data_IF_337040898512
#
_entry.id   IF_337040898512
#
_cell.length_a   1.000
_cell.length_b   1.000
_cell.length_c   1.000
_cell.angle_alpha   90.00
_cell.angle_beta   90.00
_cell.angle_gamma   90.00
#
_symmetry.space_group_name_H-M   'P 1'
#
loop_
_entity.id
_entity.type
_entity.pdbx_description
1 polymer ?
#
# COMPACT_ATOMS: atom_id res chain seq x y z
N UNK A 1 -23.24 -22.46 -36.83
CA UNK A 1 -23.38 -23.76 -35.97
C UNK A 1 -22.54 -25.08 -36.87
N UNK A 2 -21.33 -24.85 -36.58
CA UNK A 2 -20.20 -25.77 -36.64
C UNK A 2 -19.04 -26.20 -35.28
N UNK A 3 -19.19 -27.22 -35.26
CA UNK A 3 -18.06 -28.03 -34.74
C UNK A 3 -16.98 -27.35 -33.44
N UNK A 4 -17.75 -27.68 -32.21
CA UNK A 4 -16.32 -26.98 -30.91
C UNK A 4 -15.26 -28.36 -30.83
N UNK A 5 -15.11 -29.52 -32.02
CA UNK A 5 -13.83 -30.89 -31.63
C UNK A 5 -13.14 -30.94 -32.16
N UNK A 6 -12.28 -30.10 -32.22
CA UNK A 6 -11.07 -29.66 -33.17
C UNK A 6 -10.34 -29.21 -32.07
N UNK A 7 -10.73 -28.52 -30.92
CA UNK A 7 -9.83 -28.11 -30.07
C UNK A 7 -9.00 -28.85 -28.99
N UNK A 8 -9.95 -30.09 -28.65
CA UNK A 8 -9.71 -30.74 -27.76
C UNK A 8 -7.94 -31.41 -27.77
N UNK A 9 -8.22 -32.40 -29.18
CA UNK A 9 -7.28 -33.53 -29.61
C UNK A 9 -5.89 -32.51 -30.14
N UNK A 10 -6.09 -31.32 -30.51
CA UNK A 10 -4.87 -30.64 -30.53
C UNK A 10 -4.25 -29.62 -28.60
N UNK A 11 -5.06 -30.15 -28.02
CA UNK A 11 -4.58 -29.57 -26.57
C UNK A 11 -4.00 -30.97 -26.06
N UNK A 12 -4.09 -31.97 -26.32
CA UNK A 12 -3.77 -33.56 -26.10
C UNK A 12 -2.43 -33.57 -26.34
N UNK A 13 -2.11 -33.30 -27.79
CA UNK A 13 -0.68 -33.47 -28.39
C UNK A 13 -0.06 -32.71 -27.64
N UNK A 14 -0.53 -31.25 -27.51
CA UNK A 14 0.75 -30.52 -26.88
C UNK A 14 1.25 -30.75 -25.61
N UNK A 15 0.39 -31.38 -24.50
CA UNK A 15 0.57 -31.43 -22.94
C UNK A 15 1.59 -32.90 -22.91
N UNK A 16 1.66 -33.87 -23.96
CA UNK A 16 2.12 -35.18 -23.71
C UNK A 16 3.54 -35.20 -24.80
N UNK A 17 3.92 -34.03 -25.39
CA UNK A 17 5.71 -33.64 -25.71
C UNK A 17 6.52 -33.04 -25.19
N UNK A 18 6.23 -32.91 -24.02
CA UNK A 18 7.10 -31.65 -23.23
C UNK A 18 7.80 -32.32 -21.87
N UNK A 19 7.62 -33.57 -21.90
CA UNK A 19 7.96 -34.12 -20.73
C UNK A 19 8.59 -35.00 -20.98
N UNK A 20 10.71 -35.48 -20.88
CA UNK A 20 10.80 -36.63 -20.97
C UNK A 20 11.59 -37.56 -20.65
N UNK A 21 10.78 -37.62 -18.55
CA UNK A 21 10.80 -38.10 -17.78
C UNK A 21 9.91 -38.70 -17.45
N UNK A 22 8.76 -39.44 -17.87
CA UNK A 22 8.02 -40.40 -17.19
C UNK A 22 7.15 -40.86 -18.27
N UNK A 23 7.46 -41.93 -18.68
CA UNK A 23 6.62 -42.58 -19.50
C UNK A 23 5.96 -43.76 -18.74
N UNK A 24 4.62 -43.59 -18.14
CA UNK A 24 3.82 -44.73 -17.88
C UNK A 24 2.61 -44.53 -18.35
N UNK A 25 2.03 -45.05 -18.93
CA UNK A 25 0.89 -45.43 -19.87
C UNK A 25 -0.78 -45.39 -18.29
N UNK A 26 -1.25 -44.52 -18.28
CA UNK A 26 -2.49 -44.43 -17.56
C UNK A 26 -3.58 -45.00 -18.73
N UNK A 27 -4.11 -46.70 -18.08
CA UNK A 27 -5.10 -46.89 -18.96
C UNK A 27 -6.46 -46.73 -17.92
N UNK A 28 -7.31 -45.21 -18.00
CA UNK A 28 -8.38 -45.40 -17.21
C UNK A 28 -8.20 -43.77 -17.25
N UNK A 29 -9.83 -43.17 -18.10
CA UNK A 29 -10.36 -42.06 -18.20
C UNK A 29 -11.53 -41.28 -16.94
N UNK A 30 -11.14 -42.38 -15.59
CA UNK A 30 -12.01 -42.17 -14.47
C UNK A 30 -11.05 -41.04 -13.41
N UNK A 31 -10.07 -40.67 -13.69
CA UNK A 31 -9.51 -39.73 -12.30
C UNK A 31 -8.60 -38.63 -13.40
N UNK A 32 -9.30 -37.26 -13.33
CA UNK A 32 -8.82 -36.32 -13.90
C UNK A 32 -8.85 -35.37 -12.70
N UNK A 33 -8.18 -34.76 -12.18
CA UNK A 33 -8.27 -33.81 -11.34
C UNK A 33 -9.15 -32.82 -11.76
N UNK A 34 -10.47 -31.73 -10.59
CA UNK A 34 -11.25 -30.73 -11.82
C UNK A 34 -10.02 -29.93 -11.16
N UNK A 35 -10.45 -28.79 -12.42
CA UNK A 35 -9.99 -27.98 -12.66
C UNK A 35 -10.68 -26.82 -11.21
N UNK A 36 -9.81 -26.38 -10.91
CA UNK A 36 -10.50 -25.41 -9.56
C UNK A 36 -11.60 -24.34 -9.91
N UNK A 37 -12.63 -23.95 -9.32
CA UNK A 37 -13.72 -23.43 -9.47
C UNK A 37 -13.64 -22.61 -10.20
N UNK A 38 -12.50 -21.48 -9.41
CA UNK A 38 -11.99 -19.99 -9.78
C UNK A 38 -11.71 -19.90 -11.06
N UNK A 39 -10.90 -20.65 -12.00
CA UNK A 39 -10.66 -20.83 -13.23
C UNK A 39 -11.89 -20.81 -14.35
N UNK A 40 -12.48 -21.34 -14.29
CA UNK A 40 -14.40 -21.84 -14.27
C UNK A 40 -14.63 -20.42 -14.71
N UNK A 41 -14.98 -19.68 -13.41
CA UNK A 41 -15.79 -18.19 -12.65
C UNK A 41 -15.28 -17.52 -13.77
N UNK A 42 -13.62 -17.49 -14.48
CA UNK A 42 -12.67 -16.31 -15.18
C UNK A 42 -13.04 -16.48 -16.12
N UNK A 43 -13.45 -17.73 -17.13
CA UNK A 43 -13.57 -17.92 -18.39
C UNK A 43 -14.95 -17.46 -18.25
N UNK A 44 -16.14 -18.01 -17.50
CA UNK A 44 -17.94 -16.98 -17.73
C UNK A 44 -18.19 -15.74 -17.53
N UNK A 45 -16.75 -15.11 -16.84
CA UNK A 45 -16.84 -13.72 -16.76
C UNK A 45 -16.65 -12.80 -17.48
N UNK A 46 -15.63 -13.30 -18.98
CA UNK A 46 -14.71 -12.39 -20.04
C UNK A 46 -15.75 -12.71 -20.77
N UNK A 47 -16.55 -12.10 -21.62
CA UNK A 47 -17.41 -11.56 -22.68
C UNK A 47 -16.66 -11.52 -23.75
N UNK A 48 -15.21 -11.41 -23.35
CA UNK A 48 -13.83 -11.31 -24.26
C UNK A 48 -13.58 -12.29 -24.64
N UNK A 49 -13.03 -12.25 -26.02
CA UNK A 49 -12.45 -13.50 -26.80
C UNK A 49 -11.94 -14.43 -26.45
N UNK A 50 -12.07 -15.53 -26.47
CA UNK A 50 -11.27 -16.80 -25.54
C UNK A 50 -9.44 -16.43 -25.97
N UNK A 51 -8.96 -15.99 -27.51
CA UNK A 51 -8.00 -15.52 -27.81
C UNK A 51 -7.49 -14.79 -26.88
N UNK A 52 -7.87 -13.60 -26.15
CA UNK A 52 -6.93 -12.62 -25.47
C UNK A 52 -6.55 -13.13 -23.68
N UNK A 53 -7.66 -13.75 -23.33
CA UNK A 53 -7.31 -14.88 -22.02
C UNK A 53 -6.02 -15.78 -22.19
N UNK A 54 -6.13 -16.67 -23.33
CA UNK A 54 -4.79 -17.02 -23.83
C UNK A 54 -3.54 -16.35 -24.07
N UNK A 55 -3.37 -15.32 -25.15
CA UNK A 55 -2.39 -14.41 -25.24
C UNK A 55 -1.92 -14.21 -23.91
N UNK A 56 -2.82 -13.75 -22.75
CA UNK A 56 -2.11 -12.99 -21.55
C UNK A 56 -1.52 -13.93 -20.76
N UNK A 57 -2.36 -15.37 -20.96
CA UNK A 57 -1.36 -16.68 -19.98
C UNK A 57 -0.05 -16.81 -20.58
N UNK A 58 -0.30 -16.89 -22.34
CA UNK A 58 1.11 -17.15 -22.80
C UNK A 58 2.42 -16.39 -22.54
N UNK A 59 1.76 -14.98 -22.87
CA UNK A 59 2.77 -14.03 -22.47
C UNK A 59 3.47 -13.84 -20.97
N UNK A 60 2.17 -14.28 -19.89
CA UNK A 60 2.78 -14.76 -18.40
C UNK A 60 4.01 -15.77 -18.30
N UNK A 61 3.26 -16.70 -18.58
CA UNK A 61 4.09 -18.18 -18.64
C UNK A 61 5.45 -18.03 -19.34
N UNK A 62 5.55 -17.25 -20.48
CA UNK A 62 6.50 -16.80 -20.93
C UNK A 62 7.58 -16.03 -20.39
N UNK A 63 7.01 -15.11 -19.67
CA UNK A 63 7.74 -14.10 -18.67
C UNK A 63 8.19 -14.86 -17.50
N UNK A 64 7.51 -15.61 -16.50
CA UNK A 64 8.11 -16.53 -15.77
C UNK A 64 8.90 -17.34 -16.18
N UNK A 65 9.00 -18.13 -17.49
CA UNK A 65 10.41 -18.37 -18.01
C UNK A 65 11.02 -18.22 -18.13
N UNK A 66 11.31 -16.92 -18.78
CA UNK A 66 12.53 -15.76 -18.81
C UNK A 66 12.88 -15.31 -18.03
N UNK A 67 12.30 -15.01 -16.52
CA UNK A 67 12.72 -14.76 -14.98
C UNK A 67 13.46 -15.68 -14.63
N UNK A 68 13.41 -17.47 -14.94
CA UNK A 68 14.27 -18.25 -14.29
C UNK A 68 15.87 -18.19 -14.97
N UNK A 69 15.50 -17.79 -16.67
CA UNK A 69 16.89 -18.20 -17.38
C UNK A 69 18.54 -16.78 -17.55
N UNK A 70 17.79 -15.70 -16.65
CA UNK A 70 18.77 -14.83 -16.67
C UNK A 70 19.12 -13.80 -17.73
N UNK A 71 18.23 -14.30 -18.95
CA UNK A 71 19.12 -13.53 -19.98
C UNK A 71 18.29 -12.26 -20.15
N UNK A 72 18.40 -11.00 -20.26
CA UNK A 72 18.36 -9.49 -19.78
C UNK A 72 18.03 -9.10 -22.04
N UNK A 73 18.51 -9.58 -22.55
CA UNK A 73 18.30 -9.54 -24.16
C UNK A 73 17.16 -9.99 -24.63
N UNK A 74 16.83 -11.54 -24.28
CA UNK A 74 15.59 -12.21 -24.74
C UNK A 74 14.16 -11.59 -23.96
N UNK A 75 14.38 -10.54 -22.23
CA UNK A 75 13.62 -10.09 -22.29
C UNK A 75 13.35 -8.73 -22.71
N UNK A 76 13.86 -7.81 -23.07
CA UNK A 76 13.79 -6.90 -24.28
C UNK A 76 12.92 -7.20 -26.00
N UNK A 77 13.58 -8.07 -26.01
CA UNK A 77 13.28 -8.74 -27.44
C UNK A 77 11.66 -9.10 -27.44
N UNK A 78 11.29 -9.49 -26.15
CA UNK A 78 10.23 -10.49 -26.21
C UNK A 78 9.18 -9.15 -25.34
N UNK A 79 9.54 -7.89 -24.90
CA UNK A 79 8.62 -6.89 -24.59
C UNK A 79 8.31 -6.34 -26.18
N UNK A 80 9.32 -6.03 -26.83
CA UNK A 80 8.99 -5.56 -27.83
C UNK A 80 7.97 -5.60 -29.26
N UNK A 81 8.32 -7.21 -29.18
CA UNK A 81 7.43 -8.04 -29.82
C UNK A 81 5.63 -8.02 -29.25
N UNK A 82 5.53 -7.92 -28.46
CA UNK A 82 4.28 -8.02 -27.42
C UNK A 82 3.62 -6.36 -27.67
N UNK A 83 4.54 -5.65 -27.76
CA UNK A 83 4.23 -4.05 -27.82
C UNK A 83 3.97 -3.99 -29.39
N UNK A 84 4.14 -4.72 -30.27
CA UNK A 84 4.30 -4.86 -31.50
C UNK A 84 2.74 -5.06 -32.01
N UNK A 85 3.07 -6.27 -31.41
CA UNK A 85 1.63 -6.97 -31.87
C UNK A 85 0.11 -5.84 -30.81
N UNK A 86 0.06 -5.63 -29.72
CA UNK A 86 -0.44 -4.73 -29.59
C UNK A 86 -0.87 -2.96 -30.39
N UNK A 87 0.10 -2.92 -30.56
CA UNK A 87 -0.07 -1.56 -31.79
C UNK A 87 -0.43 -2.24 -33.12
N UNK A 88 -0.49 -3.16 -33.48
CA UNK A 88 -1.62 -3.43 -34.40
C UNK A 88 -2.63 -4.00 -34.61
N UNK A 89 -3.69 -3.84 -32.84
CA UNK A 89 -4.48 -4.45 -32.58
C UNK A 89 -5.46 -3.45 -33.02
N UNK A 90 -5.07 -1.59 -32.68
CA UNK A 90 -5.91 -0.98 -32.74
C UNK A 90 -6.43 -0.35 -31.70
N UNK A 91 -6.75 -1.19 -30.46
CA UNK A 91 -7.51 -1.44 -29.59
C UNK A 91 -7.23 -0.41 -28.46
N UNK A 92 -5.71 0.29 -28.33
CA UNK A 92 -5.07 0.78 -27.16
C UNK A 92 -4.26 2.59 -27.75
N UNK A 93 -4.45 3.47 -27.24
CA UNK A 93 -3.74 4.35 -27.12
C UNK A 93 -2.23 4.59 -27.40
N UNK A 94 -1.37 5.03 -27.94
CA UNK A 94 0.00 5.22 -28.14
C UNK A 94 0.36 5.83 -26.42
N UNK A 95 -0.10 6.05 -25.53
CA UNK A 95 0.02 6.23 -24.13
C UNK A 95 -0.31 4.66 -23.38
N UNK A 96 -1.27 4.51 -23.09
CA UNK A 96 -1.24 2.89 -22.82
C UNK A 96 -0.54 2.30 -23.10
N UNK A 97 0.53 1.99 -24.27
CA UNK A 97 1.39 0.72 -25.04
C UNK A 97 2.37 1.73 -24.30
N UNK A 98 2.90 2.72 -24.22
CA UNK A 98 3.99 3.23 -23.73
C UNK A 98 3.83 2.67 -21.94
N UNK A 99 2.77 2.61 -21.40
CA UNK A 99 2.87 2.50 -20.16
C UNK A 99 3.14 0.72 -19.96
N UNK A 100 2.97 0.60 -21.09
CA UNK A 100 3.14 -1.39 -20.63
C UNK A 100 4.42 -1.70 -21.54
N UNK A 101 4.85 -0.96 -21.77
CA UNK A 101 6.65 -0.90 -22.37
C UNK A 101 7.60 -0.53 -20.91
N UNK A 102 7.09 0.39 -20.12
CA UNK A 102 7.86 0.84 -19.27
C UNK A 102 7.52 -0.30 -17.91
N UNK A 103 6.76 -1.24 -18.21
CA UNK A 103 6.57 -2.22 -17.04
C UNK A 103 7.53 -3.09 -17.41
N UNK A 104 7.83 -3.17 -18.60
CA UNK A 104 8.64 -4.36 -19.33
C UNK A 104 10.05 -4.23 -19.54
N UNK A 105 10.34 -2.62 -19.06
CA UNK A 105 11.75 -3.05 -19.50
C UNK A 105 12.93 -2.95 -18.49
N UNK A 106 13.96 -3.73 -18.65
CA UNK A 106 14.65 -4.27 -17.62
C UNK A 106 15.32 -2.81 -17.17
N UNK A 107 15.51 -3.00 -15.18
CA UNK A 107 15.52 -2.26 -14.96
C UNK A 107 17.79 -1.20 -14.70
N UNK A 108 17.92 -2.28 -16.02
CA UNK A 108 19.56 -1.85 -15.92
C UNK A 108 19.49 -0.66 -17.48
N UNK A 109 18.39 0.05 -17.80
CA UNK A 109 18.74 1.49 -19.22
C UNK A 109 18.24 2.28 -18.52
N UNK A 110 17.47 2.58 -16.97
CA UNK A 110 17.54 3.62 -16.77
C UNK A 110 18.53 5.12 -16.80
N UNK A 111 19.91 4.11 -16.16
CA UNK A 111 21.03 5.50 -16.46
C UNK A 111 21.00 6.71 -17.53
N UNK A 112 20.12 6.17 -18.33
CA UNK A 112 20.57 7.22 -19.61
C UNK A 112 19.40 8.21 -19.84
N UNK A 113 17.83 7.73 -19.22
CA UNK A 113 16.54 8.90 -18.84
C UNK A 113 16.94 9.92 -17.88
N UNK A 114 17.73 9.94 -16.81
CA UNK A 114 18.09 10.94 -15.87
C UNK A 114 18.59 12.19 -16.60
N UNK A 115 19.57 12.25 -17.43
CA UNK A 115 20.00 13.73 -18.24
C UNK A 115 18.96 14.07 -18.82
N UNK A 116 17.46 13.92 -19.56
CA UNK A 116 16.39 15.10 -19.58
C UNK A 116 15.59 15.67 -18.70
N UNK A 117 16.25 15.18 -17.40
CA UNK A 117 15.30 15.79 -15.99
C UNK A 117 16.29 16.45 -15.17
N UNK A 118 17.47 17.47 -15.35
CA UNK A 118 18.21 18.07 -14.44
C UNK A 118 18.37 17.19 -13.32
N UNK A 119 18.24 16.14 -12.87
CA UNK A 119 18.42 16.00 -11.70
C UNK A 119 19.44 14.98 -11.20
N UNK A 120 20.94 15.97 -11.44
CA UNK A 120 22.08 15.43 -11.02
C UNK A 120 22.18 14.86 -9.72
N UNK A 121 22.76 13.83 -9.82
CA UNK A 121 23.03 13.00 -8.43
C UNK A 121 24.50 13.15 -8.07
N UNK A 122 24.71 14.17 -7.24
CA UNK A 122 26.18 14.37 -6.86
C UNK A 122 26.81 13.59 -6.11
N UNK A 123 28.04 12.52 -6.38
CA UNK A 123 28.81 11.76 -6.25
C UNK A 123 29.43 12.23 -4.73
N UNK A 124 29.26 11.96 -3.99
CA UNK A 124 29.84 12.65 -2.63
C UNK A 124 30.85 11.39 -1.95
N UNK A 125 32.06 12.00 -1.81
CA UNK A 125 33.23 11.29 -1.82
C UNK A 125 33.24 10.73 -0.34
N UNK A 126 34.01 9.36 -0.26
CA UNK A 126 34.75 8.66 1.19
C UNK A 126 35.27 9.76 2.31
N UNK A 127 34.94 10.04 3.60
CA UNK A 127 35.98 10.16 4.08
C UNK A 127 36.19 9.21 5.61
N UNK A 128 37.24 8.76 5.56
CA UNK A 128 37.56 8.00 6.94
C UNK A 128 37.35 8.83 8.32
N UNK A 129 37.16 8.07 9.27
CA UNK A 129 37.18 8.29 10.28
C UNK A 129 36.80 7.54 11.68
N UNK A 130 37.94 7.39 12.04
CA UNK A 130 37.61 6.22 13.42
C UNK A 130 37.28 7.04 14.82
N UNK A 131 36.14 6.60 15.68
CA UNK A 131 35.80 7.04 16.30
C UNK A 131 35.80 6.38 17.32
N UNK A 132 36.59 5.35 18.54
CA UNK A 132 36.28 4.87 20.01
C UNK A 132 35.92 5.48 20.92
N UNK A 133 35.19 5.19 21.52
CA UNK A 133 34.47 4.52 23.04
C UNK A 133 34.39 5.48 23.76
N UNK A 134 32.91 5.27 24.77
CA UNK A 134 32.99 5.07 26.16
C UNK A 134 31.99 4.83 26.57
N UNK A 135 31.31 3.60 26.49
CA UNK A 135 29.94 3.84 27.67
C UNK A 135 30.68 3.29 29.02
N UNK A 136 29.80 4.19 29.97
CA UNK A 136 29.91 3.93 31.54
C UNK A 136 29.00 4.37 32.39
N UNK A 137 28.18 3.67 32.93
CA UNK A 137 27.32 3.26 33.80
C UNK A 137 26.72 2.54 34.47
N UNK A 138 27.67 1.82 35.39
CA UNK A 138 27.62 0.31 36.44
C UNK A 138 27.51 0.55 37.29
N UNK A 139 26.60 0.25 38.31
CA UNK A 139 26.72 0.27 39.57
C UNK A 139 25.81 -1.36 40.12
N UNK A 140 26.73 -1.81 40.83
CA UNK A 140 27.14 -2.40 41.62
C UNK A 140 26.43 -4.24 41.73
N UNK A 141 27.46 -5.07 41.61
CA UNK A 141 26.66 -6.70 42.67
C UNK A 141 26.80 -6.66 43.85
N UNK A 142 25.81 -7.18 44.40
CA UNK A 142 25.83 -7.67 45.69
C UNK A 142 25.25 -9.46 46.00
N UNK A 143 25.72 -10.02 46.06
CA UNK A 143 25.56 -11.55 45.68
C UNK A 143 24.78 -11.77 47.24
N UNK A 144 23.61 -12.53 46.82
CA UNK A 144 22.35 -12.81 48.18
C UNK A 144 22.26 -14.10 47.34
N UNK A 145 22.55 -15.29 47.67
CA UNK A 145 22.10 -16.68 47.35
C UNK A 145 20.33 -16.64 48.00
N UNK A 146 19.93 -16.64 46.55
CA UNK A 146 18.26 -16.84 46.97
C UNK A 146 17.46 -17.62 45.69
N UNK A 147 18.20 -19.57 45.51
CA UNK A 147 17.00 -19.06 44.95
C UNK A 147 15.61 -19.27 44.95
N UNK A 148 15.03 -18.14 43.76
CA UNK A 148 13.27 -18.28 43.84
C UNK A 148 13.34 -17.37 42.11
N UNK A 149 12.28 -18.82 41.83
CA UNK A 149 11.33 -18.45 40.98
C UNK A 149 11.74 -17.17 40.03
N UNK A 150 11.84 -17.21 38.85
CA UNK A 150 11.76 -16.31 37.40
C UNK A 150 10.59 -16.49 37.30
N UNK A 151 10.05 -14.99 37.98
CA UNK A 151 8.44 -14.66 37.13
C UNK A 151 9.08 -13.48 35.99
N UNK A 152 9.45 -14.27 34.65
CA UNK A 152 9.60 -13.13 33.91
C UNK A 152 8.22 -12.53 33.60
N UNK A 153 8.31 -10.94 33.09
CA UNK A 153 7.17 -10.31 33.28
C UNK A 153 6.33 -10.39 31.92
N UNK A 154 5.24 -11.24 32.64
CA UNK A 154 3.94 -11.91 31.82
C UNK A 154 3.08 -10.70 32.38
N UNK A 155 2.45 -9.86 31.70
CA UNK A 155 1.58 -8.91 31.44
C UNK A 155 -0.01 -9.62 31.05
N UNK A 156 -0.58 -8.73 31.62
CA UNK A 156 -2.24 -9.01 30.99
C UNK A 156 -2.41 -7.25 30.25
N UNK A 157 -2.65 -7.95 29.09
CA UNK A 157 -3.27 -6.26 28.31
C UNK A 157 -4.66 -6.75 27.81
N UNK A 158 -5.54 -6.04 27.95
CA UNK A 158 -7.12 -6.05 28.05
C UNK A 158 -7.43 -7.37 28.48
N UNK A 159 -7.96 -8.24 27.44
CA UNK A 159 -8.72 -9.84 27.31
C UNK A 159 -7.51 -10.55 27.35
N UNK A 160 -6.03 -10.10 27.17
CA UNK A 160 -5.06 -11.19 26.73
C UNK A 160 -4.09 -11.50 28.21
N UNK A 161 -4.13 -12.56 28.35
CA UNK A 161 -3.54 -13.26 29.49
C UNK A 161 -2.20 -13.66 29.24
N UNK A 162 -0.82 -13.84 29.40
CA UNK A 162 0.19 -14.79 29.72
C UNK A 162 1.07 -14.44 28.01
N UNK A 163 1.07 -12.78 28.22
CA UNK A 163 1.65 -12.29 27.09
C UNK A 163 3.18 -11.83 26.99
N UNK A 164 4.11 -12.10 26.74
CA UNK A 164 5.71 -11.28 27.33
C UNK A 164 6.11 -10.50 25.95
N UNK A 165 6.51 -9.60 25.74
CA UNK A 165 6.93 -8.59 24.91
C UNK A 165 8.41 -9.39 23.95
N UNK A 166 8.69 -9.42 23.03
CA UNK A 166 9.66 -9.85 22.25
C UNK A 166 10.64 -8.79 21.61
N UNK A 167 11.72 -8.69 22.57
CA UNK A 167 12.58 -7.94 21.64
C UNK A 167 13.24 -8.00 20.39
N UNK A 168 13.74 -7.74 19.46
CA UNK A 168 14.81 -7.73 18.57
C UNK A 168 15.63 -6.72 19.06
N UNK A 169 17.31 -7.31 18.22
CA UNK A 169 18.29 -6.14 18.23
C UNK A 169 18.32 -4.80 17.57
N UNK A 170 17.67 -5.11 16.49
CA UNK A 170 17.60 -4.36 15.53
C UNK A 170 15.91 -3.65 15.80
N UNK A 171 16.20 -2.05 16.45
CA UNK A 171 15.17 -0.82 17.13
C UNK A 171 14.77 -0.14 15.89
N UNK A 172 14.29 0.96 16.75
CA UNK A 172 13.46 1.75 15.59
C UNK A 172 14.65 2.93 15.19
N UNK A 173 15.66 3.13 15.67
CA UNK A 173 17.29 3.95 15.38
C UNK A 173 17.37 3.21 14.31
N UNK A 174 18.11 2.40 14.08
CA UNK A 174 18.90 1.37 13.40
C UNK A 174 17.90 0.97 12.42
N UNK A 175 16.34 1.52 12.14
CA UNK A 175 15.87 1.59 10.43
C UNK A 175 15.68 2.64 10.38
N UNK A 176 15.23 3.74 10.77
CA UNK A 176 15.28 5.29 10.55
C UNK A 176 16.95 5.67 10.01
N UNK A 177 18.19 5.28 10.29
CA UNK A 177 19.14 5.36 9.75
C UNK A 177 19.25 4.68 8.64
N UNK A 178 18.80 3.24 8.27
CA UNK A 178 19.33 2.57 7.30
C UNK A 178 18.31 3.27 6.12
N UNK A 179 17.09 3.78 6.33
CA UNK A 179 15.77 4.11 5.41
C UNK A 179 15.92 5.82 5.25
N UNK A 180 17.06 6.49 5.93
CA UNK A 180 17.27 8.15 6.09
C UNK A 180 16.40 8.81 6.10
N UNK A 181 15.36 8.29 7.11
CA UNK A 181 13.84 9.18 7.09
C UNK A 181 13.51 8.66 8.77
N UNK A 182 13.05 9.42 9.86
CA UNK A 182 12.06 9.60 10.71
C UNK A 182 10.60 8.74 10.56
N UNK A 183 9.89 7.35 11.02
CA UNK A 183 8.75 6.97 10.74
C UNK A 183 7.66 7.93 11.68
N UNK A 184 6.53 7.96 11.02
CA UNK A 184 5.34 9.56 11.73
C UNK A 184 4.34 8.95 11.00
N UNK A 185 3.28 9.28 11.60
CA UNK A 185 1.68 8.94 11.65
C UNK A 185 1.45 10.22 10.51
N UNK A 186 0.88 10.44 9.24
CA UNK A 186 0.20 11.36 8.72
C UNK A 186 -1.04 10.88 8.94
N UNK A 187 -2.11 11.79 9.82
CA UNK A 187 -3.87 11.29 9.98
C UNK A 187 -4.49 12.21 9.27
N UNK A 188 -4.99 11.58 7.98
CA UNK A 188 -5.53 12.83 7.48
C UNK A 188 -6.90 12.12 7.51
N UNK A 189 -7.89 13.39 8.16
CA UNK A 189 -9.34 13.35 8.62
C UNK A 189 -9.96 14.29 7.78
N UNK A 190 -11.51 14.05 7.77
CA UNK A 190 -12.65 14.87 7.19
C UNK A 190 -13.80 14.08 6.15
N UNK A 191 -14.22 15.11 6.11
CA UNK A 191 -15.90 14.43 5.65
C UNK A 191 -15.65 13.71 4.30
N UNK A 192 -16.69 12.97 3.81
CA UNK A 192 -16.34 11.87 2.48
C UNK A 192 -16.39 13.08 1.57
N UNK A 193 -15.73 12.71 0.47
CA UNK A 193 -15.46 13.97 -0.90
C UNK A 193 -14.78 15.25 -0.88
N UNK A 194 -14.14 15.28 0.72
CA UNK A 194 -13.19 16.41 1.18
C UNK A 194 -11.55 16.38 0.33
N UNK A 195 -11.10 15.25 -0.18
CA UNK A 195 -10.35 14.96 -1.17
C UNK A 195 -9.01 14.51 0.25
N UNK A 196 -9.03 13.62 0.90
CA UNK A 196 -8.37 13.14 1.44
C UNK A 196 -6.84 11.99 0.93
N UNK A 197 -7.76 11.02 0.09
CA UNK A 197 -7.45 9.77 -0.82
C UNK A 197 -6.94 10.70 -1.98
N UNK A 198 -7.18 11.59 -2.13
CA UNK A 198 -6.44 12.89 -3.24
C UNK A 198 -5.13 13.35 -2.64
N UNK A 199 -4.96 13.96 -1.88
CA UNK A 199 -4.15 14.67 -0.97
C UNK A 199 -3.45 13.20 -0.41
N UNK A 200 -3.79 11.82 -0.44
CA UNK A 200 -2.77 10.79 0.65
C UNK A 200 -2.14 10.44 -0.82
N UNK A 201 -2.29 9.88 -1.89
CA UNK A 201 -1.79 9.70 -3.34
C UNK A 201 -0.89 10.81 -3.64
N UNK A 202 -1.12 12.03 -3.87
CA UNK A 202 0.32 13.44 -4.14
C UNK A 202 1.07 13.49 -3.37
N UNK A 203 0.65 13.40 -1.70
CA UNK A 203 2.08 12.96 -1.29
C UNK A 203 2.70 12.09 -1.09
N UNK A 204 1.81 11.26 -1.11
CA UNK A 204 3.12 9.64 -1.10
C UNK A 204 3.91 10.32 -2.72
N UNK A 205 3.48 10.12 -3.50
CA UNK A 205 3.97 10.42 -5.10
C UNK A 205 5.36 11.64 -4.86
N UNK A 206 5.06 12.51 -4.08
CA UNK A 206 6.13 13.82 -3.73
C UNK A 206 6.77 12.99 -2.67
N UNK A 207 6.95 12.64 -1.91
CA UNK A 207 7.90 11.80 -0.98
C UNK A 207 8.43 10.81 -1.53
N UNK A 208 7.95 9.88 -2.31
CA UNK A 208 8.68 8.84 -3.23
C UNK A 208 9.62 9.63 -4.33
N UNK A 209 9.11 11.08 -4.59
CA UNK A 209 10.30 11.21 -5.94
C UNK A 209 11.52 11.64 -5.23
N UNK A 210 11.23 12.19 -3.70
CA UNK A 210 12.16 12.80 -2.44
C UNK A 210 12.95 11.86 -2.33
N UNK A 211 12.72 10.21 -1.98
CA UNK A 211 13.36 9.18 -1.71
C UNK A 211 13.11 8.55 -0.33
N UNK A 212 11.80 9.29 0.09
CA UNK A 212 11.54 8.81 1.31
C UNK A 212 10.06 7.77 1.11
N UNK A 213 10.00 6.67 1.55
CA UNK A 213 8.99 5.51 1.97
C UNK A 213 8.09 5.49 2.52
N UNK A 214 6.90 5.80 2.15
CA UNK A 214 5.66 6.19 2.47
C UNK A 214 4.74 4.79 1.97
N UNK A 215 4.34 4.51 2.71
CA UNK A 215 2.61 3.78 2.96
C UNK A 215 1.36 4.22 2.94
N UNK A 216 0.35 3.83 2.61
CA UNK A 216 -0.88 4.71 2.90
C UNK A 216 -2.04 3.30 3.22
N UNK A 217 -2.57 4.16 4.52
CA UNK A 217 -3.88 2.95 4.85
C UNK A 217 -5.34 3.64 4.51
N UNK A 218 -5.97 3.85 3.40
CA UNK A 218 -6.40 3.89 3.17
C UNK A 218 -8.39 3.17 3.89
N UNK A 219 -9.08 3.68 4.07
CA UNK A 219 -10.07 3.35 4.59
C UNK A 219 -11.09 2.34 4.14
N UNK A 220 -11.11 2.37 2.82
CA UNK A 220 -11.76 1.70 2.02
C UNK A 220 -10.93 0.52 1.90
N UNK A 221 -9.95 0.82 1.32
CA UNK A 221 -8.84 -0.55 1.02
C UNK A 221 -8.85 -1.37 2.45
N UNK A 222 -8.60 -0.74 3.65
CA UNK A 222 -8.67 -1.75 4.59
C UNK A 222 -10.12 -2.53 4.88
N UNK A 223 -11.07 -2.04 4.49
CA UNK A 223 -12.19 -2.51 4.70
C UNK A 223 -12.54 -3.82 3.77
N UNK A 224 -11.79 -4.04 2.12
CA UNK A 224 -11.66 -5.11 2.05
C UNK A 224 -10.38 -6.33 2.17
N UNK A 225 -9.80 -5.96 3.60
CA UNK A 225 -8.82 -6.97 4.30
C UNK A 225 -9.27 -7.52 5.39
N UNK A 226 -8.07 -6.46 6.50
CA UNK A 226 -7.97 -6.41 7.56
C UNK A 226 -9.38 -5.80 8.77
N UNK A 227 -10.50 -5.14 7.60
CA UNK A 227 -11.51 -4.67 8.57
C UNK A 227 -12.63 -5.21 8.01
N UNK A 228 -12.43 -6.53 7.44
CA UNK A 228 -13.98 -6.63 6.75
C UNK A 228 -14.39 -7.39 7.45
N UNK A 229 -14.95 -7.43 8.92
CA UNK A 229 -15.86 -7.94 9.38
C UNK A 229 -16.29 -6.65 9.72
N UNK A 230 -16.19 -5.39 9.65
CA UNK A 230 -16.77 -4.28 10.79
C UNK A 230 -17.67 -3.59 9.50
N UNK A 231 -18.78 -3.23 9.89
CA UNK A 231 -19.34 -2.23 9.45
C UNK A 231 -20.00 -1.04 9.67
N UNK A 232 -20.31 -0.70 9.67
CA UNK A 232 -20.26 1.37 9.69
C UNK A 232 -21.47 1.73 10.53
N UNK A 233 -21.55 1.04 11.57
CA UNK A 233 -22.26 1.15 13.46
C UNK A 233 -21.20 2.01 13.95
N UNK A 234 -21.60 2.72 14.86
CA UNK A 234 -20.18 3.87 16.00
C UNK A 234 -19.60 3.17 16.49
N UNK A 235 -19.69 1.79 16.61
CA UNK A 235 -18.91 0.59 17.70
C UNK A 235 -17.73 0.38 16.86
N UNK A 236 -18.33 -0.13 15.37
CA UNK A 236 -17.45 -0.98 14.29
C UNK A 236 -16.05 0.47 13.90
N UNK A 237 -16.93 1.98 13.45
CA UNK A 237 -16.07 2.68 13.50
C UNK A 237 -14.78 2.75 14.69
N UNK A 238 -15.03 2.93 15.72
CA UNK A 238 -14.31 2.64 16.77
C UNK A 238 -13.64 1.80 16.96
N UNK A 239 -13.76 0.44 16.45
CA UNK A 239 -13.03 -0.89 16.07
C UNK A 239 -12.14 -0.63 14.90
N UNK A 240 -12.76 0.06 14.08
CA UNK A 240 -11.80 0.35 12.72
C UNK A 240 -10.62 1.43 12.82
N UNK A 241 -10.98 2.44 13.31
CA UNK A 241 -10.21 3.52 14.08
C UNK A 241 -8.91 2.65 14.83
N UNK A 242 -9.37 2.09 15.91
CA UNK A 242 -8.84 1.44 16.72
C UNK A 242 -7.33 0.38 16.21
N UNK A 243 -7.93 -0.28 14.98
CA UNK A 243 -7.05 -1.21 14.26
C UNK A 243 -5.98 -0.37 13.78
N UNK A 244 -6.83 0.52 12.53
CA UNK A 244 -5.66 1.36 11.58
C UNK A 244 -4.72 1.89 12.75
N UNK A 245 -5.34 2.86 14.37
CA UNK A 245 -4.15 3.20 14.61
C UNK A 245 -2.80 2.24 15.05
N UNK A 246 -3.20 1.57 15.53
CA UNK A 246 -2.18 0.28 16.01
C UNK A 246 -1.28 -0.19 14.84
N UNK A 247 -2.28 0.42 13.84
CA UNK A 247 -0.71 -0.54 12.33
C UNK A 247 -0.40 0.94 11.90
N UNK A 248 -0.85 1.64 12.07
CA UNK A 248 0.01 2.62 11.77
C UNK A 248 1.19 2.85 12.79
N UNK A 249 1.16 2.61 14.08
CA UNK A 249 1.87 2.68 14.90
C UNK A 249 3.30 2.12 14.34
N UNK A 250 2.66 0.38 13.92
CA UNK A 250 3.77 -0.17 13.50
C UNK A 250 4.22 0.16 12.39
N UNK A 251 3.95 0.77 10.62
CA UNK A 251 4.54 1.43 10.56
C UNK A 251 5.28 2.33 10.62
N UNK A 252 5.14 3.26 11.79
CA UNK A 252 6.25 4.35 12.22
C UNK A 252 7.30 3.47 12.88
N UNK A 253 7.13 3.10 13.81
CA UNK A 253 7.91 2.30 14.51
C UNK A 253 9.33 1.73 13.73
N UNK A 254 8.59 0.99 12.27
CA UNK A 254 9.53 0.16 11.30
C UNK A 254 10.18 1.80 10.62
N UNK A 255 9.80 2.99 10.71
CA UNK A 255 10.61 3.89 10.19
C UNK A 255 9.78 4.11 8.94
N UNK A 256 8.94 3.67 8.87
CA UNK A 256 7.69 4.18 7.32
C UNK A 256 6.85 5.77 8.01
N UNK A 257 7.49 6.51 6.91
CA UNK A 257 5.66 8.11 6.78
C UNK A 257 4.59 6.92 6.16
N UNK A 258 3.84 6.96 7.38
CA UNK A 258 2.83 6.08 7.28
C UNK A 258 1.74 7.06 6.83
N UNK A 259 0.66 6.63 6.34
CA UNK A 259 -0.21 8.08 5.56
C UNK A 259 -1.83 6.95 5.51
N UNK A 260 -2.78 7.59 6.46
CA UNK A 260 -3.51 6.99 7.16
C UNK A 260 -4.71 8.22 6.80
N UNK A 261 -5.37 7.43 5.70
CA UNK A 261 -6.68 8.11 4.89
C UNK A 261 -7.99 7.82 5.22
N UNK A 262 -8.94 8.14 6.09
CA UNK A 262 -9.89 7.47 6.80
C UNK A 262 -10.57 9.32 7.39
N UNK A 263 -12.31 8.84 6.60
CA UNK A 263 -13.37 9.71 7.80
C UNK A 263 -12.48 10.10 9.26
N UNK A 264 -12.71 9.43 10.23
CA UNK A 264 -12.27 9.52 11.78
C UNK A 264 -12.70 10.14 12.09
N UNK A 265 -14.80 9.97 11.97
CA UNK A 265 -15.76 11.30 12.42
C UNK A 265 -15.23 11.48 13.82
N UNK A 266 -15.68 11.06 14.96
CA UNK A 266 -15.24 10.92 16.08
C UNK A 266 -13.60 11.13 16.85
N UNK A 267 -13.91 12.38 17.62
CA UNK A 267 -12.58 13.08 18.32
C UNK A 267 -11.63 12.15 18.93
N UNK A 268 -12.80 11.50 19.75
CA UNK A 268 -11.85 10.20 21.24
C UNK A 268 -11.13 9.58 20.36
N UNK A 269 -11.69 8.66 19.32
CA UNK A 269 -10.88 7.74 18.48
C UNK A 269 -9.39 8.22 17.92
N UNK A 270 -9.71 9.49 17.30
CA UNK A 270 -8.53 10.32 16.99
C UNK A 270 -7.58 10.74 18.21
N UNK A 271 -8.41 11.11 19.00
CA UNK A 271 -7.34 11.13 20.38
C UNK A 271 -6.34 10.01 20.78
N UNK A 272 -7.10 9.04 20.89
CA UNK A 272 -6.73 7.79 21.09
C UNK A 272 -5.53 6.85 20.55
N UNK A 273 -5.19 7.07 19.08
CA UNK A 273 -4.49 6.72 18.18
C UNK A 273 -3.79 7.88 18.44
N UNK A 274 -3.94 9.32 18.44
CA UNK A 274 -2.55 9.91 18.62
C UNK A 274 -1.86 9.30 20.35
N UNK A 275 -2.25 9.14 21.04
CA UNK A 275 -1.67 8.66 22.40
C UNK A 275 -1.33 7.71 22.15
N UNK A 276 -1.20 6.66 21.27
CA UNK A 276 -0.78 5.39 21.09
C UNK A 276 1.10 5.60 20.49
N UNK A 277 1.56 6.87 20.02
CA UNK A 277 2.43 7.76 19.51
C UNK A 277 2.99 8.63 20.92
N UNK A 278 4.37 8.80 20.49
CA UNK A 278 4.74 10.01 21.04
C UNK A 278 4.52 11.30 20.24
N UNK A 279 3.86 12.22 21.07
CA UNK A 279 3.44 13.51 20.40
C UNK A 279 3.82 13.80 19.65
N UNK A 280 5.33 13.58 19.60
CA UNK A 280 6.06 14.33 18.44
C UNK A 280 6.10 13.41 16.97
N UNK A 281 5.22 12.45 17.15
CA UNK A 281 5.14 11.58 15.74
C UNK A 281 3.87 11.12 14.99
N UNK A 282 2.94 11.74 15.25
CA UNK A 282 1.48 11.62 15.20
C UNK A 282 0.99 13.20 14.54
N UNK A 283 0.80 13.48 13.03
CA UNK A 283 0.60 14.16 12.64
C UNK A 283 -0.63 14.14 11.97
N UNK A 284 -1.68 15.13 12.49
CA UNK A 284 -3.47 14.81 12.14
C UNK A 284 -3.31 16.35 11.04
N UNK A 285 -4.06 15.53 9.96
CA UNK A 285 -4.23 16.87 8.64
C UNK A 285 -5.79 16.79 8.62
N UNK A 286 -6.19 17.77 9.12
CA UNK A 286 -7.62 18.03 8.74
C UNK A 286 -7.88 18.71 7.49
N UNK A 287 -8.90 17.71 6.38
CA UNK A 287 -9.51 18.20 5.46
C UNK A 287 -10.26 19.12 5.75
N UNK A 288 -10.75 20.33 5.89
CA UNK A 288 -11.68 21.37 6.01
C UNK A 288 -12.05 21.87 5.25
N UNK A 289 -13.40 20.93 4.35
CA UNK A 289 -13.90 21.87 3.45
C UNK A 289 -15.56 21.06 3.66
N UNK A 290 -16.39 22.10 3.29
CA UNK A 290 -17.44 22.31 3.94
C UNK A 290 -18.10 21.44 2.88
N UNK A 291 -19.53 20.77 3.68
CA UNK A 291 -20.52 19.84 3.66
C UNK A 291 -21.39 19.84 2.58
N UNK A 292 -21.66 21.14 2.12
CA UNK A 292 -21.98 21.44 0.61
C UNK A 292 -21.21 21.20 -0.33
N UNK A 293 -19.82 21.73 -0.17
CA UNK A 293 -18.63 21.58 -1.18
C UNK A 293 -18.83 19.27 -1.66
N UNK A 294 -18.69 19.34 -0.29
CA UNK A 294 -18.23 17.85 -0.48
C UNK A 294 -19.76 17.06 -1.42
N UNK A 295 -20.83 17.61 -0.57
CA UNK A 295 -22.02 16.88 -1.20
C UNK A 295 -21.98 17.40 -2.80
N UNK A 296 -21.69 18.22 -3.76
CA UNK A 296 -21.49 18.86 -5.07
C UNK A 296 -20.77 18.10 -5.59
N UNK A 297 -19.60 17.76 -4.90
CA UNK A 297 -18.55 16.88 -5.53
C UNK A 297 -18.67 15.67 -6.04
N UNK A 298 -19.67 14.86 -4.71
CA UNK A 298 -20.17 13.39 -4.95
C UNK A 298 -19.64 12.32 -5.55
N UNK A 299 -18.61 12.18 -5.71
CA UNK A 299 -17.72 11.19 -6.74
C UNK A 299 -17.80 10.14 -6.55
N UNK A 300 -18.85 9.25 -5.41
CA UNK A 300 -19.30 8.04 -5.06
C UNK A 300 -20.68 8.02 -5.80
N UNK A 301 -21.50 9.03 -5.35
CA UNK A 301 -23.09 8.68 -5.71
C UNK A 301 -23.38 8.81 -4.04
N UNK A 302 -22.27 8.71 -2.93
CA UNK A 302 -22.81 8.32 -1.23
C UNK A 302 -23.81 9.44 -1.12
N UNK A 303 -23.63 10.62 -1.27
CA UNK A 303 -24.47 11.52 -0.50
C UNK A 303 -25.85 11.76 -1.27
N UNK A 304 -25.74 11.45 -2.29
CA UNK A 304 -27.13 11.17 -3.04
C UNK A 304 -28.27 9.74 -2.43
N UNK A 305 -26.91 8.63 -2.23
CA UNK A 305 -27.68 7.50 -1.58
C UNK A 305 -28.25 7.77 -0.60
N UNK A 306 -27.27 8.55 0.21
CA UNK A 306 -27.93 9.24 2.15
C UNK A 306 -29.31 9.79 1.85
N UNK A 307 -28.62 11.12 1.31
CA UNK A 307 -29.79 11.64 1.02
C UNK A 307 -31.35 10.91 0.62
N UNK A 308 -31.14 10.36 -0.14
CA UNK A 308 -32.53 9.46 -0.63
C UNK A 308 -32.88 8.31 0.51
N UNK A 309 -32.20 8.31 1.73
CA UNK A 309 -32.67 7.38 2.91
C UNK A 309 -32.06 5.86 2.34
N UNK A 310 -31.33 5.50 1.92
CA UNK A 310 -30.60 4.28 1.45
C UNK A 310 -29.82 3.91 2.08
N UNK A 311 -28.30 4.86 2.44
CA UNK A 311 -28.28 4.78 3.49
C UNK A 311 -28.01 5.39 4.56
N UNK A 312 -28.09 4.77 5.45
CA UNK A 312 -28.11 5.42 7.02
C UNK A 312 -26.62 5.55 8.03
N UNK A 313 -26.31 6.44 8.60
CA UNK A 313 -25.35 6.54 9.62
C UNK A 313 -24.37 6.87 8.63
N UNK A 314 -24.76 7.80 7.55
CA UNK A 314 -23.57 8.53 7.11
C UNK A 314 -23.20 9.63 7.35
N UNK A 315 -21.40 9.89 7.84
CA UNK A 315 -21.13 11.17 8.14
C UNK A 315 -21.44 12.26 7.59
N UNK A 316 -21.69 13.56 8.10
CA UNK A 316 -22.02 14.79 8.18
C UNK A 316 -23.81 15.12 7.39
N UNK A 317 -24.53 13.78 7.47
CA UNK A 317 -25.72 13.93 7.05
C UNK A 317 -26.95 13.42 8.31
N UNK A 318 -26.38 12.02 8.61
CA UNK A 318 -27.23 11.43 10.10
C UNK A 318 -26.23 11.11 10.96
N UNK A 319 -25.36 11.15 10.84
CA UNK A 319 -23.91 10.72 11.85
C UNK A 319 -23.11 11.91 11.78
N UNK A 320 -22.41 12.44 12.87
CA UNK A 320 -21.79 13.60 13.35
C UNK A 320 -20.47 13.50 12.59
N UNK A 321 -19.52 14.50 12.63
CA UNK A 321 -18.48 14.57 11.99
C UNK A 321 -18.08 15.79 13.05
N UNK A 322 -16.82 15.15 13.70
CA UNK A 322 -16.29 16.17 14.88
C UNK A 322 -15.01 16.81 14.73
N UNK A 323 -14.66 17.53 14.21
CA UNK A 323 -14.03 18.56 13.26
C UNK A 323 -12.33 18.40 15.17
N UNK A 324 -11.14 18.30 14.37
CA UNK A 324 -9.98 18.16 14.94
C UNK A 324 -10.41 19.69 15.70
N UNK A 325 -9.61 20.03 17.18
CA UNK A 325 -9.46 20.94 18.18
C UNK A 325 -8.16 21.78 17.77
N UNK A 326 -7.32 20.83 17.66
CA UNK A 326 -5.72 21.06 17.85
C UNK A 326 -4.86 19.91 16.56
N UNK A 327 -5.41 20.62 15.37
CA UNK A 327 -4.48 19.31 14.67
C UNK A 327 -2.96 20.58 13.71
N UNK A 328 -2.09 19.13 14.08
CA UNK A 328 -1.16 19.93 13.00
C UNK A 328 -0.95 21.06 11.41
N UNK A 329 -1.72 20.54 10.83
CA UNK A 329 -2.30 21.17 9.76
C UNK A 329 -3.96 20.90 9.34
N UNK A 330 -3.86 21.98 8.65
CA UNK A 330 -5.64 22.39 8.18
C UNK A 330 -5.45 22.50 6.66
N UNK A 331 -5.89 21.63 6.10
CA UNK A 331 -6.30 21.82 4.25
C UNK A 331 -7.46 22.38 4.61
N UNK A 332 -7.70 23.91 3.64
CA UNK A 332 -8.94 24.50 3.35
C UNK A 332 -8.89 25.08 1.73
N UNK A 333 -10.50 25.70 2.15
CA UNK A 333 -10.66 26.60 0.58
C UNK A 333 -9.77 27.76 0.96
N UNK A 334 -8.81 27.79 -0.11
CA UNK A 334 -8.45 29.32 -0.36
C UNK A 334 -9.13 30.19 -1.92
N UNK A 335 -9.63 31.26 -1.28
CA UNK A 335 -10.81 31.96 -2.17
C UNK A 335 -11.93 31.38 -2.80
N UNK A 336 -12.90 30.33 -2.17
CA UNK A 336 -13.48 29.92 -2.39
C UNK A 336 -13.34 28.62 -3.06
N UNK A 337 -11.56 28.21 -3.51
CA UNK A 337 -10.86 27.25 -4.64
C UNK A 337 -10.23 25.95 -3.64
N UNK A 338 -10.17 25.05 -3.73
CA UNK A 338 -9.74 23.93 -2.90
C UNK A 338 -8.07 24.07 -3.97
N UNK A 339 -7.52 23.75 -2.92
CA UNK A 339 -5.38 24.14 -3.67
C UNK A 339 -5.41 22.78 -4.31
N UNK A 340 -4.82 22.75 -5.19
CA UNK A 340 -3.87 21.86 -6.12
C UNK A 340 -3.64 20.76 -5.16
N UNK A 341 -3.43 19.29 -5.63
CA UNK A 341 -3.17 18.55 -5.15
C UNK A 341 -1.56 18.39 -4.67
N UNK A 342 -0.89 19.42 -5.16
CA UNK A 342 -0.02 19.29 -5.64
C UNK A 342 0.68 20.06 -3.66
N UNK A 343 -0.21 21.38 -3.97
CA UNK A 343 -0.10 22.55 -3.06
C UNK A 343 -0.14 21.56 -1.86
N UNK A 344 -1.51 21.19 -1.58
CA UNK A 344 -1.69 20.55 -0.63
C UNK A 344 -0.67 19.42 0.19
N UNK A 345 -0.34 18.89 -0.77
CA UNK A 345 1.00 17.26 -0.40
C UNK A 345 2.55 18.93 -0.40
N UNK A 346 2.82 19.58 -0.49
CA UNK A 346 3.66 19.99 -0.41
C UNK A 346 3.72 21.35 0.84
N UNK A 347 2.70 21.41 1.52
CA UNK A 347 2.43 22.07 2.97
C UNK A 347 2.69 21.01 3.96
N UNK A 348 2.16 19.93 3.69
CA UNK A 348 2.20 18.86 3.99
C UNK A 348 3.89 18.44 5.11
N UNK A 349 4.62 18.50 3.40
CA UNK A 349 6.10 17.97 3.18
C UNK A 349 6.73 18.93 3.94
N UNK A 350 6.16 20.32 3.89
CA UNK A 350 7.35 21.60 4.32
C UNK A 350 7.07 21.26 5.60
N UNK A 351 5.62 20.74 6.30
CA UNK A 351 5.82 20.76 8.47
C UNK A 351 6.94 19.47 8.17
N UNK A 352 6.69 18.42 7.69
CA UNK A 352 7.70 17.12 8.01
C UNK A 352 8.93 17.59 7.78
N UNK A 353 9.63 18.44 7.08
CA UNK A 353 11.19 18.62 6.94
C UNK A 353 11.12 19.83 8.27
N UNK A 354 10.06 21.18 8.64
CA UNK A 354 10.80 21.58 9.39
C UNK A 354 10.79 20.93 11.11
N UNK A 355 9.82 19.98 10.92
CA UNK A 355 9.87 18.89 11.84
C UNK A 355 10.87 17.98 12.18
N UNK A 356 11.95 18.01 10.97
CA UNK A 356 13.14 16.92 11.19
C UNK A 356 12.55 15.43 10.49
N UNK A 357 11.48 14.72 10.17
CA UNK A 357 10.93 13.87 9.90
C UNK A 357 11.82 13.24 8.59
N UNK A 358 12.14 14.19 7.40
CA UNK A 358 12.67 14.05 6.19
C UNK A 358 14.67 14.21 6.86
N UNK A 359 14.70 13.34 6.70
CA UNK A 359 16.73 13.38 6.80
C UNK A 359 17.32 13.43 5.48
N UNK A 360 17.39 14.34 4.76
CA UNK A 360 17.83 14.21 3.25
C UNK A 360 18.41 15.47 2.85
#
# INVERSE_FOLDING_TARGET
MYGYTGCREFFLQLFVNQNPANTVPLRNPRFAPPLSSSLNTLIDRSNDSPHRLLLLLLLSLRRRRLLREGNVRARASAAAAAAAELRRSRDYDDDEIRVWERVWTPWGEIEGAAADYGCGIGRGRRGEGGFRGRRQGAVDASRGSSSGSGMENVVTVGKSTNILWHDCPIGKLERQMLLKQKGCVIWITGLSGSGKSTLACALSRELHCRGHLTYILDGDNLRHSLNRDLSFKAEDRAENIRRVGEVANLFADAGVICIASLISPYRRDRDACRALLPESTFVEVFMNVPLEVCEARDPKGLYKLARAGKIKGFTGIDDPYEPPLDCEIVIQLKDGKCPTPKCMAEQVISYLREKGFLLG
#
